data_IF_761542497466
#
_entry.id   IF_761542497466
#
_cell.length_a   1.000
_cell.length_b   1.000
_cell.length_c   1.000
_cell.angle_alpha   90.00
_cell.angle_beta   90.00
_cell.angle_gamma   90.00
#
_symmetry.space_group_name_H-M   'P 1'
#
loop_
_entity.id
_entity.type
_entity.pdbx_description
1 polymer ?
#
# COMPACT_ATOMS: atom_id res chain seq x y z
N UNK A 1 28.95 2.85 -6.26
CA UNK A 1 28.15 3.73 -7.04
C UNK A 1 26.53 4.78 -5.96
N UNK A 2 27.45 5.79 -5.28
CA UNK A 2 26.40 6.20 -4.93
C UNK A 2 25.75 8.04 -5.73
N UNK A 3 24.96 7.35 -6.10
CA UNK A 3 23.94 8.76 -6.83
C UNK A 3 23.30 9.32 -5.94
N UNK A 4 23.99 10.61 -5.53
CA UNK A 4 23.51 11.35 -4.96
C UNK A 4 22.90 12.42 -5.66
N UNK A 5 21.25 12.08 -5.74
CA UNK A 5 20.94 13.36 -6.30
C UNK A 5 20.35 14.23 -5.79
N UNK A 6 20.20 15.65 -6.63
CA UNK A 6 20.09 17.18 -6.13
C UNK A 6 18.99 16.90 -5.48
N UNK A 7 17.80 16.38 -5.25
CA UNK A 7 16.51 16.59 -4.71
C UNK A 7 16.59 15.55 -3.77
N UNK A 8 16.69 16.26 -2.42
CA UNK A 8 16.17 15.54 -0.94
C UNK A 8 14.89 14.89 -1.26
N UNK A 9 13.85 15.49 -1.70
CA UNK A 9 12.64 14.92 -1.72
C UNK A 9 12.72 14.06 -2.57
N UNK A 10 13.10 13.74 -3.79
CA UNK A 10 13.36 12.29 -4.59
C UNK A 10 14.36 11.54 -3.81
N UNK A 11 15.04 11.77 -2.71
CA UNK A 11 15.96 10.69 -2.18
C UNK A 11 14.81 9.86 -1.15
N UNK A 12 14.35 11.01 -0.41
CA UNK A 12 13.50 10.39 0.31
C UNK A 12 12.33 9.62 -0.08
N UNK A 13 11.85 9.85 -1.39
CA UNK A 13 10.73 9.00 -1.73
C UNK A 13 11.08 7.68 -2.20
N UNK A 14 12.28 7.95 -2.81
CA UNK A 14 13.30 6.34 -2.89
C UNK A 14 13.60 5.31 -2.18
N UNK A 15 13.78 6.22 -0.77
CA UNK A 15 13.78 5.41 0.27
C UNK A 15 13.27 4.93 1.07
N UNK A 16 11.62 5.57 0.48
CA UNK A 16 10.48 4.67 1.76
C UNK A 16 9.71 3.62 0.70
N UNK A 17 9.70 3.95 -0.52
CA UNK A 17 9.66 2.97 -1.57
C UNK A 17 11.17 1.93 -2.07
N UNK A 18 11.69 2.17 -1.05
CA UNK A 18 13.01 0.37 -1.14
C UNK A 18 12.57 0.01 0.46
N UNK A 19 11.72 0.41 1.17
CA UNK A 19 11.48 -0.07 2.32
C UNK A 19 10.58 -1.57 2.16
N UNK A 20 10.06 -1.51 0.96
CA UNK A 20 8.76 -2.21 0.22
C UNK A 20 9.40 -3.88 -0.21
N UNK A 21 8.51 -5.46 0.38
CA UNK A 21 9.39 -5.92 0.42
C UNK A 21 9.43 -6.61 -1.28
N UNK A 22 10.87 -6.92 -2.27
CA UNK A 22 10.95 -7.18 -3.26
C UNK A 22 11.62 -5.54 -4.22
N UNK A 23 11.05 -4.85 -2.97
CA UNK A 23 11.45 -3.27 -4.07
C UNK A 23 13.16 -3.01 -3.81
N UNK A 24 14.33 -3.19 -4.75
CA UNK A 24 14.98 -2.91 -4.52
C UNK A 24 15.56 -1.18 -4.69
N UNK A 25 16.52 -0.43 -4.20
CA UNK A 25 16.67 1.13 -4.85
C UNK A 25 16.80 1.05 -6.40
N UNK A 26 17.09 0.51 -7.25
CA UNK A 26 17.17 0.78 -8.63
C UNK A 26 15.42 0.97 -9.14
N UNK A 27 14.84 -0.37 -8.55
CA UNK A 27 13.30 -0.45 -8.82
C UNK A 27 12.12 0.65 -8.25
N UNK A 28 12.69 0.94 -6.63
CA UNK A 28 12.37 1.99 -6.08
C UNK A 28 12.53 3.66 -7.30
N UNK A 29 13.65 3.50 -7.53
CA UNK A 29 13.62 4.85 -8.44
C UNK A 29 13.00 4.87 -9.78
N UNK A 30 13.02 4.11 -10.39
CA UNK A 30 11.93 3.88 -11.33
C UNK A 30 10.93 4.40 -11.59
N UNK A 31 10.07 3.50 -10.14
CA UNK A 31 8.55 3.66 -9.29
C UNK A 31 8.53 5.32 -9.13
N UNK A 32 9.74 6.22 -8.32
CA UNK A 32 9.40 7.48 -7.77
C UNK A 32 9.44 8.75 -9.33
N UNK A 33 9.89 8.34 -9.85
CA UNK A 33 10.65 8.54 -11.58
C UNK A 33 9.22 8.56 -12.44
N UNK A 34 8.45 7.61 -12.35
CA UNK A 34 7.34 7.09 -12.88
C UNK A 34 6.18 8.03 -11.75
N UNK A 35 5.89 7.94 -10.96
CA UNK A 35 5.31 9.05 -10.00
C UNK A 35 5.12 10.55 -10.56
N UNK A 36 6.66 11.10 -10.27
CA UNK A 36 6.59 12.33 -11.19
C UNK A 36 6.30 12.89 -11.96
N UNK A 37 6.38 11.93 -13.20
CA UNK A 37 5.61 12.50 -14.60
C UNK A 37 3.94 12.54 -14.52
N UNK A 38 3.15 11.46 -13.38
CA UNK A 38 1.93 11.74 -13.19
C UNK A 38 1.43 12.86 -12.97
N UNK A 39 -0.22 12.95 -12.76
CA UNK A 39 -0.85 14.51 -12.67
C UNK A 39 -0.66 13.93 -11.09
N UNK A 40 -0.81 15.37 -10.51
CA UNK A 40 -0.79 15.35 -9.26
C UNK A 40 -2.07 14.73 -8.84
N UNK A 41 -2.79 14.78 -9.34
CA UNK A 41 -4.38 14.15 -8.59
C UNK A 41 -4.64 12.79 -8.47
N UNK A 42 -3.94 12.01 -9.53
CA UNK A 42 -3.31 10.20 -9.41
C UNK A 42 -2.30 10.32 -8.35
N UNK A 43 -1.43 11.03 -7.98
CA UNK A 43 -0.42 10.80 -7.11
C UNK A 43 -0.74 10.76 -5.71
N UNK A 44 -1.70 11.86 -5.65
CA UNK A 44 -2.53 11.91 -4.21
C UNK A 44 -3.51 10.85 -4.04
N UNK A 45 -4.07 10.48 -4.84
CA UNK A 45 -5.36 9.19 -5.45
C UNK A 45 -4.24 8.07 -4.79
N UNK A 46 -3.47 7.57 -5.39
CA UNK A 46 -1.86 6.47 -4.95
C UNK A 46 -1.77 6.91 -3.59
N UNK A 47 -1.32 7.68 -3.13
CA UNK A 47 -0.55 7.74 -1.62
C UNK A 47 -1.90 7.75 -0.78
N UNK A 48 -3.42 8.43 -1.10
CA UNK A 48 -4.13 8.44 0.37
C UNK A 48 -4.93 6.38 -0.19
N UNK A 49 -5.28 6.16 -0.94
CA UNK A 49 -5.50 4.89 -1.07
C UNK A 49 -4.83 3.76 -0.09
N UNK A 50 -3.51 3.61 0.22
CA UNK A 50 -2.11 3.03 0.85
C UNK A 50 -2.88 3.52 2.29
N UNK A 51 -2.96 5.01 2.66
CA UNK A 51 -3.37 5.88 3.78
C UNK A 51 -4.32 5.51 4.44
N UNK A 52 -5.37 5.29 3.48
CA UNK A 52 -6.61 4.67 3.57
C UNK A 52 -6.94 3.30 4.04
N UNK A 53 -6.14 2.40 3.49
CA UNK A 53 -5.62 0.97 4.13
C UNK A 53 -5.04 0.55 5.01
N UNK A 54 -4.44 1.47 5.67
CA UNK A 54 -3.71 1.02 6.63
C UNK A 54 -4.42 1.34 8.04
N UNK A 55 -5.38 2.24 8.14
CA UNK A 55 -6.40 3.03 8.91
C UNK A 55 -7.34 2.67 8.88
N UNK A 56 -8.30 1.56 7.82
CA UNK A 56 -9.95 0.82 7.92
C UNK A 56 -9.18 -0.19 7.77
N UNK A 57 -8.56 -0.49 7.56
CA UNK A 57 -8.58 -2.34 7.19
C UNK A 57 -8.43 -2.84 8.67
N UNK A 58 -9.70 -3.77 8.96
CA UNK A 58 -9.30 -4.87 10.26
C UNK A 58 -9.40 -6.11 9.88
N UNK A 59 -9.17 -6.78 10.73
CA UNK A 59 -9.24 -8.57 10.73
C UNK A 59 -10.30 -8.87 11.19
N UNK A 60 -10.89 -9.57 10.31
CA UNK A 60 -12.37 -10.10 11.05
C UNK A 60 -12.22 -11.03 12.07
N UNK A 61 -13.39 -10.85 13.08
CA UNK A 61 -12.82 -11.13 14.49
C UNK A 61 -13.07 -12.73 14.26
N UNK A 62 -13.62 -13.40 13.07
CA UNK A 62 -14.16 -14.59 13.13
C UNK A 62 -13.01 -15.69 12.75
N UNK A 63 -12.81 -15.07 11.71
CA UNK A 63 -11.79 -15.72 10.52
C UNK A 63 -10.37 -15.15 10.35
N UNK A 64 -10.40 -13.99 11.31
CA UNK A 64 -9.20 -13.27 10.97
C UNK A 64 -8.48 -12.90 9.76
N UNK A 65 -8.88 -13.34 8.49
CA UNK A 65 -8.89 -12.66 7.39
C UNK A 65 -9.19 -10.80 6.97
N UNK A 66 -8.56 -10.51 5.95
CA UNK A 66 -8.32 -9.45 5.45
C UNK A 66 -10.22 -8.65 5.50
N UNK A 67 -10.52 -7.75 6.21
CA UNK A 67 -11.71 -6.88 6.19
C UNK A 67 -11.95 -5.52 6.26
N UNK A 68 -13.04 -4.74 5.81
CA UNK A 68 -13.58 -3.52 6.14
C UNK A 68 -14.18 -3.47 7.23
N UNK A 69 -15.15 -4.29 8.03
CA UNK A 69 -15.66 -4.70 8.77
C UNK A 69 -15.36 -5.22 10.01
N UNK A 70 -16.06 -5.49 10.70
CA UNK A 70 -15.82 -6.55 11.99
C UNK A 70 -15.95 -8.09 11.55
N UNK A 71 -16.64 -8.27 11.18
CA UNK A 71 -17.42 -9.36 10.60
C UNK A 71 -17.10 -9.30 8.94
N UNK A 72 -16.11 -9.85 8.49
CA UNK A 72 -15.95 -10.20 6.74
C UNK A 72 -17.15 -10.79 6.43
N UNK A 73 -17.79 -10.26 5.18
CA UNK A 73 -18.77 -10.56 4.04
C UNK A 73 -19.21 -12.08 4.24
N UNK A 74 -17.72 -13.05 4.21
CA UNK A 74 -17.81 -14.58 4.05
C UNK A 74 -18.75 -14.82 5.54
N UNK A 75 -17.98 -14.65 6.43
CA UNK A 75 -18.35 -14.40 8.16
C UNK A 75 -20.02 -14.36 8.48
N UNK A 76 -20.25 -13.05 7.40
CA UNK A 76 -21.44 -12.48 7.71
C UNK A 76 -22.59 -13.05 7.06
N UNK A 77 -21.90 -14.22 5.70
CA UNK A 77 -23.44 -14.39 5.03
C UNK A 77 -23.75 -15.82 6.04
N UNK A 78 -25.18 -16.17 5.73
CA UNK A 78 -26.20 -16.98 6.97
C UNK A 78 -25.72 -18.33 6.02
N UNK A 79 -25.36 -18.21 4.62
CA UNK A 79 -25.56 -19.62 3.80
C UNK A 79 -23.52 -19.83 3.78
N UNK A 80 -23.20 -19.65 4.50
CA UNK A 80 -21.95 -20.12 4.93
C UNK A 80 -22.01 -21.41 5.71
N UNK A 81 -21.99 -22.43 5.01
CA UNK A 81 -21.45 -23.57 6.29
C UNK A 81 -20.24 -23.32 7.00
N UNK A 82 -20.86 -23.93 8.47
CA UNK A 82 -20.13 -23.60 9.57
C UNK A 82 -19.32 -24.61 9.90
N UNK A 83 -19.49 -25.82 9.31
CA UNK A 83 -18.88 -26.94 9.83
C UNK A 83 -17.83 -27.84 8.87
N UNK A 84 -16.60 -26.71 8.40
CA UNK A 84 -15.81 -26.86 8.07
C UNK A 84 -14.44 -26.36 7.80
#
# INVERSE_FOLDING_TARGET
MNQQYPSILLEKAVGEFSKLPGIGRKTAMRLVLHLLRQDTATVEAFGNSIITLKREVKYCKVCHNISDTETCQICANPQRDVST
#
